data_IF_210707136027
#
_entry.id   IF_210707136027
#
_cell.length_a   1.000
_cell.length_b   1.000
_cell.length_c   1.000
_cell.angle_alpha   90.00
_cell.angle_beta   90.00
_cell.angle_gamma   90.00
#
_symmetry.space_group_name_H-M   'P 1'
#
loop_
_entity.id
_entity.type
_entity.pdbx_description
1 polymer ?
#
# COMPACT_ATOMS: atom_id res chain seq x y z
N UNK A 1 16.72 7.87 8.13
CA UNK A 1 16.18 7.41 6.82
C UNK A 1 15.32 6.83 6.31
N UNK A 2 15.56 6.81 5.20
CA UNK A 2 13.64 6.28 4.44
C UNK A 2 13.37 4.63 5.36
N UNK A 3 12.20 4.73 5.53
CA UNK A 3 11.71 3.76 6.28
C UNK A 3 10.32 3.13 6.57
N UNK A 4 10.06 1.44 6.15
CA UNK A 4 8.71 1.17 5.77
C UNK A 4 8.35 0.49 7.35
N UNK A 5 7.09 0.79 7.94
CA UNK A 5 6.67 0.27 8.91
C UNK A 5 5.02 -0.22 8.43
N UNK A 6 5.12 -1.41 8.88
CA UNK A 6 4.10 -2.76 8.40
C UNK A 6 3.14 -2.81 9.84
N UNK A 7 2.01 -3.36 10.17
CA UNK A 7 1.73 -3.98 11.66
C UNK A 7 2.67 -5.03 12.31
N UNK A 8 2.82 -4.81 13.29
CA UNK A 8 3.67 -5.79 14.55
C UNK A 8 3.04 -7.05 14.30
N UNK A 9 1.66 -7.12 14.43
CA UNK A 9 1.12 -8.56 13.84
C UNK A 9 0.42 -8.43 13.32
N UNK A 10 -0.02 -10.04 12.60
CA UNK A 10 -0.97 -10.35 11.62
C UNK A 10 -2.36 -9.21 11.85
N UNK A 11 -2.89 -8.87 10.65
CA UNK A 11 -4.23 -8.49 10.58
C UNK A 11 -4.82 -9.43 10.46
N UNK A 12 -5.95 -9.51 11.86
CA UNK A 12 -7.00 -10.72 11.12
C UNK A 12 -8.55 -10.39 11.38
N UNK A 13 -9.01 -10.45 9.95
CA UNK A 13 -10.14 -10.78 9.82
C UNK A 13 -11.22 -11.35 9.83
N UNK A 14 -12.34 -11.48 9.25
CA UNK A 14 -13.83 -12.19 9.40
C UNK A 14 -13.59 -12.61 7.91
N UNK A 15 -13.92 -14.29 7.74
CA UNK A 15 -13.91 -14.38 6.20
C UNK A 15 -15.65 -13.47 5.28
N UNK A 16 -15.04 -12.93 4.42
CA UNK A 16 -15.69 -11.94 3.17
C UNK A 16 -16.09 -10.59 4.46
N UNK A 17 -15.26 -9.87 4.85
CA UNK A 17 -15.29 -9.07 4.94
C UNK A 17 -13.93 -8.19 4.71
N UNK A 18 -13.99 -6.95 4.34
CA UNK A 18 -13.16 -5.91 3.63
C UNK A 18 -12.16 -5.76 4.21
N UNK A 19 -10.84 -5.42 4.14
CA UNK A 19 -9.35 -5.45 5.21
C UNK A 19 -8.64 -4.39 4.48
N UNK A 20 -8.21 -3.93 5.75
CA UNK A 20 -7.31 -2.79 5.68
C UNK A 20 -5.92 -3.54 5.84
N UNK A 21 -4.33 -3.61 5.08
CA UNK A 21 -3.38 -4.10 5.21
C UNK A 21 -2.47 -2.48 5.74
N UNK A 22 -1.97 -2.45 7.09
CA UNK A 22 -1.46 -1.24 7.06
C UNK A 22 0.44 -1.21 6.61
N UNK A 23 0.49 -0.26 5.58
CA UNK A 23 2.18 0.39 4.87
C UNK A 23 2.32 1.69 5.25
N UNK A 24 3.67 1.76 6.01
CA UNK A 24 3.74 3.57 6.26
C UNK A 24 5.29 3.43 5.68
N UNK A 25 5.53 4.64 4.68
CA UNK A 25 6.30 5.15 4.67
C UNK A 25 6.91 6.41 5.29
N UNK A 26 8.49 6.29 5.57
CA UNK A 26 9.05 7.74 7.10
C UNK A 26 9.83 7.57 7.03
N UNK A 27 10.07 8.42 7.43
CA UNK A 27 12.10 9.16 7.48
C UNK A 27 12.26 9.83 6.25
N UNK A 28 11.20 10.02 5.04
CA UNK A 28 11.61 11.26 4.07
C UNK A 28 11.71 12.91 4.82
N UNK A 29 12.50 13.58 4.15
CA UNK A 29 12.47 14.76 4.11
C UNK A 29 11.46 15.60 3.66
N UNK A 30 11.05 15.69 2.90
CA UNK A 30 10.01 16.50 2.87
C UNK A 30 8.04 16.10 3.45
N UNK A 31 7.91 17.27 2.98
CA UNK A 31 6.31 17.09 3.62
C UNK A 31 5.70 15.94 3.04
N UNK A 32 5.45 15.99 1.30
CA UNK A 32 4.65 15.29 0.78
C UNK A 32 5.98 14.14 -0.51
N UNK A 33 5.74 12.77 -0.37
CA UNK A 33 6.22 11.89 -1.10
C UNK A 33 5.79 12.23 -2.72
N UNK A 34 7.00 12.72 -3.24
CA UNK A 34 6.73 12.91 -4.66
C UNK A 34 6.53 11.14 -5.29
N UNK A 35 5.23 11.50 -5.55
CA UNK A 35 4.58 10.13 -6.92
C UNK A 35 4.70 9.89 -8.03
N UNK A 36 5.85 10.68 -8.58
CA UNK A 36 6.09 10.51 -10.04
C UNK A 36 7.72 9.63 -9.83
N UNK A 37 7.75 9.40 -8.14
CA UNK A 37 9.44 8.80 -8.06
C UNK A 37 9.14 7.48 -6.97
N UNK A 38 7.65 6.99 -6.85
CA UNK A 38 7.28 6.19 -5.74
C UNK A 38 6.86 4.70 -7.13
N UNK A 39 7.45 3.89 -6.26
CA UNK A 39 6.96 2.62 -6.42
C UNK A 39 6.42 1.91 -5.37
N UNK A 40 5.40 0.82 -5.03
CA UNK A 40 4.85 0.40 -4.19
C UNK A 40 3.85 -0.66 -4.98
N UNK A 41 4.61 -1.89 -4.11
CA UNK A 41 4.42 -3.38 -4.97
C UNK A 41 3.77 -4.57 -3.63
N UNK A 42 2.49 -4.76 -3.97
CA UNK A 42 2.18 -5.68 -2.50
C UNK A 42 1.78 -6.84 -3.50
N UNK A 43 2.59 -8.20 -2.58
CA UNK A 43 3.12 -9.43 -3.31
C UNK A 43 1.84 -10.16 -2.01
N UNK A 44 1.73 -11.30 -2.80
CA UNK A 44 1.20 -12.18 -1.82
C UNK A 44 1.92 -13.94 -2.32
N UNK A 45 3.14 -13.80 -1.43
CA UNK A 45 4.07 -15.13 -1.97
C UNK A 45 5.07 -14.72 -3.33
N UNK A 46 4.95 -15.26 -4.26
CA UNK A 46 4.82 -14.74 -5.88
C UNK A 46 4.53 -14.51 -6.86
N UNK A 47 3.15 -14.14 -5.90
CA UNK A 47 1.92 -13.90 -7.10
C UNK A 47 1.64 -12.01 -6.63
N UNK A 48 1.76 -11.03 -7.74
CA UNK A 48 1.25 -9.50 -6.97
C UNK A 48 0.33 -9.73 -6.92
N UNK A 49 -0.61 -8.83 -6.43
CA UNK A 49 -1.64 -8.29 -5.67
C UNK A 49 -1.64 -6.93 -5.94
N UNK A 50 -1.25 -6.26 -5.52
CA UNK A 50 -1.15 -4.62 -6.46
C UNK A 50 0.27 -3.82 -6.96
N UNK A 51 0.06 -3.31 -7.75
CA UNK A 51 1.28 -1.90 -8.12
C UNK A 51 0.81 -0.84 -8.99
N UNK A 52 1.51 -0.33 -7.65
CA UNK A 52 1.76 1.40 -8.10
C UNK A 52 3.08 1.57 -8.27
N UNK A 53 2.66 2.39 -9.83
CA UNK A 53 4.54 3.16 -10.17
C UNK A 53 4.01 4.04 -11.03
N UNK A 54 5.38 5.17 -10.21
CA UNK A 54 5.07 6.56 -11.05
C UNK A 54 3.87 7.34 -11.17
N UNK A 55 2.74 6.91 -10.39
CA UNK A 55 0.83 7.44 -10.53
C UNK A 55 0.27 6.70 -11.13
N UNK A 56 0.63 5.22 -11.83
CA UNK A 56 0.08 4.24 -12.56
C UNK A 56 -0.25 2.81 -10.86
N UNK A 57 -1.77 3.00 -11.58
CA UNK A 57 -2.17 1.70 -10.65
C UNK A 57 -2.89 0.89 -11.04
N UNK A 58 -2.02 -0.40 -11.16
CA UNK A 58 -2.27 -1.71 -11.60
C UNK A 58 -2.95 -2.78 -10.53
N UNK A 59 -4.35 -2.92 -10.26
CA UNK A 59 -4.55 -3.57 -8.91
C UNK A 59 -4.91 -4.88 -9.83
N UNK A 60 -3.95 -5.90 -9.59
CA UNK A 60 -4.09 -7.53 -10.09
C UNK A 60 -5.29 -8.37 -9.18
N UNK A 61 -5.43 -7.99 -8.22
CA UNK A 61 -6.11 -8.38 -6.88
C UNK A 61 -7.60 -7.90 -7.21
N UNK A 62 -8.86 -8.17 -7.54
CA UNK A 62 -10.18 -7.45 -7.56
C UNK A 62 -10.63 -7.03 -6.15
N UNK A 63 -11.05 -5.74 -6.22
CA UNK A 63 -11.16 -4.85 -4.98
C UNK A 63 -9.84 -4.74 -4.34
N UNK A 64 -8.85 -4.81 -4.96
CA UNK A 64 -7.72 -3.86 -4.64
C UNK A 64 -7.50 -2.81 -4.59
N UNK A 65 -6.80 -1.86 -3.61
CA UNK A 65 -6.91 -0.22 -3.46
C UNK A 65 -5.81 0.38 -2.91
N UNK A 66 -4.68 0.92 -4.12
CA UNK A 66 -4.12 2.58 -3.07
C UNK A 66 -4.70 3.89 -3.53
N UNK A 67 -4.64 4.60 -2.61
CA UNK A 67 -4.98 6.28 -3.11
C UNK A 67 -3.67 6.95 -2.73
N UNK A 68 -4.01 8.16 -3.68
CA UNK A 68 -2.93 8.66 -4.24
C UNK A 68 -2.79 9.90 -3.08
N UNK A 69 -4.01 10.20 -2.47
CA UNK A 69 -4.02 10.97 -1.36
C UNK A 69 -3.53 10.48 -0.03
N UNK A 70 -3.71 9.33 0.17
CA UNK A 70 -2.88 8.56 1.29
C UNK A 70 -0.98 8.28 0.79
N UNK A 71 -1.06 7.83 -0.19
CA UNK A 71 0.30 7.54 -0.64
C UNK A 71 1.29 8.84 -0.69
N UNK A 72 0.47 10.38 -1.01
CA UNK A 72 1.42 11.29 -0.90
C UNK A 72 2.20 11.65 0.37
N UNK A 73 1.04 11.30 1.20
CA UNK A 73 1.49 11.34 3.09
C UNK A 73 2.22 10.33 3.96
N UNK A 74 2.72 9.15 2.63
CA UNK A 74 3.61 7.93 3.13
C UNK A 74 2.54 6.70 3.50
N UNK A 75 1.37 6.65 3.60
CA UNK A 75 0.29 5.93 3.57
C UNK A 75 0.42 5.41 2.31
N UNK A 76 0.88 4.23 2.22
CA UNK A 76 0.63 3.03 1.02
C UNK A 76 0.12 1.49 1.82
N UNK A 77 -0.52 1.36 2.67
CA UNK A 77 -1.26 0.26 3.21
C UNK A 77 -2.41 0.20 1.94
N UNK A 78 -2.89 -1.29 1.71
CA UNK A 78 -3.74 -2.04 1.02
C UNK A 78 -5.15 -1.59 1.29
N UNK A 79 -5.75 -1.44 0.88
CA UNK A 79 -7.33 -1.70 0.85
C UNK A 79 -7.99 -3.54 0.39
N UNK A 80 -8.28 -3.94 0.72
CA UNK A 80 -9.16 -5.14 -0.13
C UNK A 80 -10.34 -5.41 0.26
N UNK A 81 -11.47 -5.18 -0.77
CA UNK A 81 -12.62 -5.36 -0.48
C UNK A 81 -12.86 -7.17 -1.05
N UNK A 82 -13.98 -7.37 -0.69
CA UNK A 82 -14.36 -8.58 -1.21
C UNK A 82 -15.37 -8.90 -1.93
#
# INVERSE_FOLDING_TARGET
PVEVKVSDSPVKVLRDQDVFIPCTITGYSSAELDLQRLSVHWTLGSGPVYIYERRSHIPIRPGSELLDRELIRGNAGLSLAW
#
